data_IF_178806465595
#
_entry.id   IF_178806465595
#
_cell.length_a   1.000
_cell.length_b   1.000
_cell.length_c   1.000
_cell.angle_alpha   90.00
_cell.angle_beta   90.00
_cell.angle_gamma   90.00
#
_symmetry.space_group_name_H-M   'P 1'
#
loop_
_entity.id
_entity.type
_entity.pdbx_description
1 polymer ?
#
# COMPACT_ATOMS: atom_id res chain seq x y z
N UNK A 1 -8.23 -18.77 3.49
CA UNK A 1 -8.91 -17.88 2.10
C UNK A 1 -8.64 -16.57 2.36
N UNK A 2 -8.80 -15.89 1.76
CA UNK A 2 -8.83 -14.34 1.74
C UNK A 2 -9.74 -13.85 2.27
N UNK A 3 -11.19 -14.47 2.28
CA UNK A 3 -12.23 -13.76 3.13
C UNK A 3 -12.21 -14.22 4.83
N UNK A 4 -11.27 -15.41 5.04
CA UNK A 4 -10.77 -15.59 6.51
C UNK A 4 -9.77 -14.51 6.86
N UNK A 5 -8.89 -13.85 6.04
CA UNK A 5 -7.86 -12.85 6.40
C UNK A 5 -8.91 -11.45 7.04
N UNK A 6 -9.53 -11.42 5.56
CA UNK A 6 -10.69 -9.93 5.72
C UNK A 6 -11.61 -9.92 6.82
N UNK A 7 -12.21 -11.27 7.38
CA UNK A 7 -13.41 -11.40 8.95
C UNK A 7 -12.17 -10.98 10.12
N UNK A 8 -10.76 -11.45 9.91
CA UNK A 8 -9.71 -11.64 11.07
C UNK A 8 -9.21 -10.30 11.28
N UNK A 9 -8.77 -9.45 9.94
CA UNK A 9 -8.50 -8.09 9.84
C UNK A 9 -9.45 -7.08 10.65
N UNK A 10 -11.26 -7.43 10.01
CA UNK A 10 -12.40 -6.64 10.34
C UNK A 10 -12.13 -6.67 12.42
N UNK A 11 -11.93 -7.81 12.73
CA UNK A 11 -11.78 -8.03 14.38
C UNK A 11 -10.80 -7.45 15.08
N UNK A 12 -9.70 -7.14 14.37
CA UNK A 12 -8.68 -7.05 14.77
C UNK A 12 -7.83 -5.04 14.97
N UNK A 13 -8.51 -4.47 14.05
CA UNK A 13 -7.68 -3.53 13.79
C UNK A 13 -9.37 -2.53 13.93
N UNK A 14 -9.02 -1.15 14.47
CA UNK A 14 -10.31 -0.27 14.62
C UNK A 14 -11.45 0.12 13.20
N UNK A 15 -12.26 0.78 13.63
CA UNK A 15 -13.62 0.55 12.35
C UNK A 15 -12.89 1.57 11.37
N UNK A 16 -12.09 2.93 11.88
CA UNK A 16 -11.69 3.59 10.50
C UNK A 16 -10.91 3.24 9.95
N UNK A 17 -9.77 2.58 10.34
CA UNK A 17 -8.93 1.57 9.35
C UNK A 17 -9.10 0.65 8.75
N UNK A 18 -10.42 -0.26 9.10
CA UNK A 18 -10.84 -1.30 8.67
C UNK A 18 -11.72 -0.61 6.95
N UNK A 19 -12.41 0.36 7.59
CA UNK A 19 -13.24 1.38 6.54
C UNK A 19 -12.26 2.16 5.52
N UNK A 20 -10.91 2.49 5.89
CA UNK A 20 -10.33 2.75 5.07
C UNK A 20 -9.48 1.76 3.96
N UNK A 21 -9.07 1.07 4.69
CA UNK A 21 -8.97 -0.40 3.43
C UNK A 21 -9.85 -0.88 2.82
N UNK A 22 -10.94 -1.17 3.13
CA UNK A 22 -12.10 -1.45 2.18
C UNK A 22 -12.68 -0.60 1.21
N UNK A 23 -12.91 0.56 1.65
CA UNK A 23 -14.05 1.65 1.22
C UNK A 23 -12.83 2.01 0.01
N UNK A 24 -14.39 2.88 -0.64
CA UNK A 24 -14.17 3.72 -2.14
C UNK A 24 -13.99 5.19 -2.18
N UNK A 25 -14.26 5.49 -3.28
CA UNK A 25 -14.43 7.09 -3.67
C UNK A 25 -16.44 6.71 -3.80
N UNK A 26 -17.29 7.90 -3.30
CA UNK A 26 -18.44 8.10 -3.41
C UNK A 26 -19.73 6.75 -2.73
N UNK A 27 -20.42 6.08 -3.50
CA UNK A 27 -21.03 4.90 -2.95
C UNK A 27 -20.54 3.63 -3.15
N UNK A 28 -19.35 3.63 -3.09
CA UNK A 28 -18.35 2.20 -3.20
C UNK A 28 -18.53 1.57 -4.90
N UNK A 29 -19.68 2.03 -5.77
CA UNK A 29 -19.55 1.42 -6.87
C UNK A 29 -18.39 0.33 -7.17
N UNK A 30 -17.17 1.70 -7.89
CA UNK A 30 -16.02 1.13 -8.58
C UNK A 30 -15.61 -0.43 -7.86
N UNK A 31 -15.52 -0.35 -6.17
CA UNK A 31 -15.13 -1.21 -5.61
C UNK A 31 -16.11 -2.99 -5.96
N UNK A 32 -17.56 -2.42 -6.26
CA UNK A 32 -18.37 -3.30 -6.01
C UNK A 32 -18.16 -3.91 -7.36
N UNK A 33 -17.78 -3.12 -8.86
CA UNK A 33 -17.70 -3.24 -9.93
C UNK A 33 -16.52 -4.12 -9.98
N UNK A 34 -15.34 -3.47 -9.93
CA UNK A 34 -13.81 -4.53 -9.93
C UNK A 34 -14.14 -6.02 -9.72
N UNK A 35 -14.44 -6.07 -8.39
CA UNK A 35 -14.94 -7.47 -8.22
C UNK A 35 -15.65 -8.14 -8.56
N UNK A 36 -16.74 -8.00 -9.41
CA UNK A 36 -17.44 -8.48 -10.29
C UNK A 36 -17.16 -8.88 -11.44
N UNK A 37 -16.39 -7.86 -12.02
CA UNK A 37 -15.19 -7.73 -13.21
C UNK A 37 -14.61 -8.61 -13.14
N UNK A 38 -13.46 -8.96 -12.02
CA UNK A 38 -12.79 -10.14 -11.93
C UNK A 38 -13.33 -11.72 -11.65
N UNK A 39 -14.53 -11.48 -11.17
CA UNK A 39 -15.35 -12.96 -11.18
C UNK A 39 -15.95 -13.18 -12.54
N UNK A 40 -16.23 -12.70 -13.14
CA UNK A 40 -16.10 -12.97 -14.68
C UNK A 40 -15.15 -14.14 -15.52
N UNK A 41 -13.97 -13.64 -15.11
CA UNK A 41 -12.47 -14.33 -15.87
C UNK A 41 -12.93 -15.35 -15.51
N UNK A 42 -12.94 -16.52 -16.66
CA UNK A 42 -13.23 -17.74 -16.31
C UNK A 42 -11.72 -18.24 -17.12
N UNK A 43 -11.15 -19.71 -15.95
CA UNK A 43 -10.43 -20.22 -16.80
C UNK A 43 -11.05 -21.42 -17.58
N UNK A 44 -10.45 -22.05 -18.92
CA UNK A 44 -10.74 -23.07 -19.50
C UNK A 44 -10.11 -23.86 -19.92
N UNK A 45 -10.35 -24.74 -19.10
CA UNK A 45 -9.31 -26.13 -19.00
C UNK A 45 -8.90 -26.79 -20.55
N UNK A 46 -7.84 -27.02 -20.82
CA UNK A 46 -7.39 -27.71 -21.64
C UNK A 46 -7.33 -29.46 -21.47
N UNK A 47 -7.94 -30.05 -21.61
CA UNK A 47 -8.46 -31.55 -21.52
C UNK A 47 -6.73 -31.94 -22.50
N UNK A 48 -6.72 -33.70 -22.18
CA UNK A 48 -5.27 -34.70 -22.60
C UNK A 48 -4.46 -34.00 -23.47
N UNK A 49 -4.11 -32.02 -22.76
CA UNK A 49 -2.74 -31.73 -22.95
C UNK A 49 -1.37 -32.20 -22.05
N UNK A 50 -0.59 -32.39 -22.77
CA UNK A 50 0.86 -32.58 -21.90
C UNK A 50 0.99 -31.80 -21.35
N UNK A 51 0.94 -32.11 -19.77
CA UNK A 51 1.15 -30.69 -18.80
C UNK A 51 2.38 -30.46 -18.83
N UNK A 52 3.14 -29.40 -19.04
CA UNK A 52 4.42 -28.67 -18.83
C UNK A 52 4.30 -27.92 -17.36
N UNK A 53 5.43 -28.34 -16.87
CA UNK A 53 5.96 -27.35 -15.39
C UNK A 53 5.62 -25.65 -16.06
N UNK A 54 4.90 -24.96 -15.72
CA UNK A 54 4.57 -23.92 -16.15
C UNK A 54 5.63 -22.92 -15.31
N UNK A 55 6.60 -21.98 -15.97
CA UNK A 55 7.25 -21.38 -14.91
C UNK A 55 6.53 -20.02 -15.13
N UNK A 56 6.67 -19.05 -13.75
CA UNK A 56 6.11 -17.90 -13.70
C UNK A 56 6.75 -16.60 -14.29
N UNK A 57 8.25 -17.30 -13.83
CA UNK A 57 9.80 -16.51 -13.85
C UNK A 57 9.29 -15.44 -15.71
N UNK A 58 8.98 -14.12 -15.06
CA UNK A 58 9.20 -13.41 -15.78
C UNK A 58 10.17 -12.17 -15.73
N UNK A 59 10.34 -11.16 -17.06
CA UNK A 59 11.28 -9.80 -17.32
C UNK A 59 10.46 -8.89 -17.22
N UNK A 60 10.60 -8.06 -16.32
CA UNK A 60 10.27 -6.68 -15.80
C UNK A 60 10.63 -5.38 -16.06
N UNK A 61 11.47 -4.64 -16.70
CA UNK A 61 11.66 -3.43 -16.93
C UNK A 61 13.21 -3.89 -16.76
N UNK A 62 13.46 -5.22 -16.89
CA UNK A 62 15.18 -5.43 -17.27
C UNK A 62 15.79 -6.15 -16.37
N UNK A 63 14.72 -6.12 -15.36
CA UNK A 63 14.69 -7.06 -13.95
C UNK A 63 14.12 -8.67 -13.84
N UNK A 64 14.89 -9.54 -13.63
CA UNK A 64 14.27 -10.92 -13.67
C UNK A 64 13.40 -11.08 -12.34
N UNK A 65 12.03 -11.16 -12.54
CA UNK A 65 11.47 -12.06 -11.27
C UNK A 65 10.75 -13.43 -11.49
N UNK A 66 10.52 -13.55 -10.25
CA UNK A 66 9.87 -15.42 -9.85
C UNK A 66 8.55 -15.73 -10.34
N UNK A 67 7.77 -13.97 -10.63
CA UNK A 67 6.66 -13.97 -10.80
C UNK A 67 5.87 -12.45 -11.74
N UNK A 68 4.93 -13.24 -12.45
CA UNK A 68 4.53 -11.80 -13.43
C UNK A 68 3.62 -11.05 -12.57
N UNK A 69 3.85 -10.61 -11.10
CA UNK A 69 2.92 -9.38 -10.48
C UNK A 69 3.95 -9.09 -9.22
N UNK A 70 3.63 -7.94 -8.57
CA UNK A 70 4.16 -7.38 -7.65
C UNK A 70 3.23 -6.74 -6.72
N UNK A 71 3.76 -6.34 -5.60
CA UNK A 71 2.91 -5.77 -4.93
C UNK A 71 2.60 -4.09 -4.57
N UNK A 72 1.67 -3.24 -4.95
CA UNK A 72 1.20 -2.40 -5.55
C UNK A 72 1.68 -0.86 -4.16
N UNK A 73 1.50 0.13 -4.97
CA UNK A 73 1.41 1.14 -4.15
C UNK A 73 0.39 1.33 -3.34
N UNK A 74 0.49 0.83 -1.89
CA UNK A 74 -0.37 1.27 -0.98
C UNK A 74 0.01 2.63 0.29
N UNK A 75 -0.86 3.56 0.05
CA UNK A 75 -0.70 4.84 1.04
C UNK A 75 -0.86 4.20 2.48
N UNK A 76 -0.40 4.96 3.42
CA UNK A 76 -1.04 4.98 5.03
C UNK A 76 -1.11 3.44 5.40
N UNK A 77 -0.25 2.41 5.02
CA UNK A 77 -0.46 1.07 4.94
C UNK A 77 -0.30 0.90 6.40
N UNK A 78 0.40 1.98 7.08
CA UNK A 78 0.91 1.88 8.83
C UNK A 78 -0.40 2.06 9.39
N UNK A 79 -0.95 2.53 8.86
CA UNK A 79 -2.65 3.17 9.55
C UNK A 79 -3.37 1.54 9.71
N UNK A 80 -2.93 1.15 8.86
CA UNK A 80 -4.13 -0.59 8.83
C UNK A 80 -3.08 -1.33 9.89
N UNK A 81 -2.06 -1.51 10.01
CA UNK A 81 -0.69 -1.79 10.70
C UNK A 81 0.64 -1.39 11.07
N UNK A 82 1.13 -1.13 11.98
CA UNK A 82 2.41 -0.41 12.21
C UNK A 82 3.39 -1.35 11.11
N UNK A 83 4.37 -0.63 10.81
CA UNK A 83 5.32 -1.44 9.77
C UNK A 83 4.60 -2.60 8.34
N UNK A 84 3.45 -2.07 8.34
CA UNK A 84 3.20 -2.54 7.17
C UNK A 84 4.07 -2.74 5.76
N UNK A 85 4.54 -1.79 5.47
CA UNK A 85 5.39 -1.01 4.56
C UNK A 85 6.21 -1.98 4.40
N UNK A 86 7.20 -2.36 5.58
CA UNK A 86 8.42 -2.65 5.88
C UNK A 86 8.18 -4.60 5.80
N UNK A 87 7.25 -4.94 6.13
CA UNK A 87 6.45 -6.63 5.99
C UNK A 87 6.22 -6.95 4.44
N UNK A 88 5.80 -5.77 3.73
CA UNK A 88 5.69 -5.80 2.56
C UNK A 88 6.73 -6.04 1.41
N UNK A 89 7.50 -5.05 1.84
CA UNK A 89 9.27 -5.08 0.97
C UNK A 89 9.59 -6.13 1.02
N UNK A 90 9.91 -6.63 2.75
CA UNK A 90 10.72 -7.91 2.78
C UNK A 90 10.34 -9.58 2.13
N UNK A 91 8.62 -9.36 2.57
CA UNK A 91 8.15 -10.79 1.63
C UNK A 91 8.27 -10.13 0.41
N UNK A 92 8.10 -9.25 -0.21
CA UNK A 92 8.46 -8.79 -2.00
C UNK A 92 10.08 -9.65 -2.28
N UNK A 93 10.83 -9.01 -1.34
CA UNK A 93 12.32 -9.37 -1.66
C UNK A 93 12.00 -11.02 -1.32
N UNK A 94 11.96 -11.46 -0.75
CA UNK A 94 11.76 -13.04 -0.10
C UNK A 94 11.19 -13.92 -1.59
N UNK A 95 10.06 -13.53 -2.00
CA UNK A 95 9.54 -13.84 -3.76
C UNK A 95 10.03 -13.33 -4.82
N UNK A 96 10.96 -12.92 -4.09
CA UNK A 96 11.90 -12.32 -5.88
C UNK A 96 10.63 -11.34 -6.71
N UNK A 97 9.88 -10.91 -6.15
CA UNK A 97 8.45 -9.80 -6.89
C UNK A 97 8.94 -8.43 -6.61
N UNK A 98 7.96 -7.02 -7.43
CA UNK A 98 8.30 -6.11 -7.38
C UNK A 98 7.49 -5.38 -6.39
N UNK A 99 8.19 -4.06 -5.23
CA UNK A 99 7.35 -3.86 -4.30
C UNK A 99 7.71 -2.56 -4.63
N UNK A 100 6.31 -1.74 -4.77
CA UNK A 100 6.06 -0.72 -5.45
C UNK A 100 5.93 0.38 -4.22
N UNK A 101 6.75 0.91 -3.26
CA UNK A 101 6.76 2.45 -2.23
C UNK A 101 5.67 3.19 -2.85
N UNK A 102 4.26 3.77 -2.39
CA UNK A 102 3.60 4.70 -2.49
C UNK A 102 4.16 6.04 -1.89
N UNK A 103 4.08 7.66 -2.32
CA UNK A 103 4.64 8.61 -2.48
C UNK A 103 4.02 8.92 -0.93
N UNK A 104 2.82 8.34 -0.34
CA UNK A 104 2.21 8.31 0.47
C UNK A 104 2.25 7.11 1.49
N UNK A 105 3.66 6.17 1.39
CA UNK A 105 3.36 5.71 2.64
C UNK A 105 4.10 5.77 3.95
N UNK A 106 3.92 5.04 4.71
CA UNK A 106 4.47 5.28 6.63
C UNK A 106 5.50 5.11 6.67
N UNK A 107 6.70 5.13 6.05
CA UNK A 107 7.70 4.73 6.28
C UNK A 107 8.56 5.15 5.37
N UNK A 108 10.05 5.47 5.38
CA UNK A 108 11.06 6.43 4.56
C UNK A 108 11.55 5.99 3.24
N UNK A 109 11.69 6.08 2.23
CA UNK A 109 12.42 5.55 1.16
C UNK A 109 13.56 4.63 1.40
N UNK A 110 14.45 5.13 2.30
CA UNK A 110 15.44 4.32 2.95
C UNK A 110 15.09 3.33 3.32
N UNK A 111 14.01 3.15 4.64
CA UNK A 111 13.80 2.12 4.99
C UNK A 111 13.55 1.11 4.68
N UNK A 112 12.22 1.51 3.46
CA UNK A 112 11.94 0.67 2.45
C UNK A 112 12.58 -0.24 1.66
N UNK A 113 13.67 0.09 1.42
CA UNK A 113 15.29 -0.07 0.47
C UNK A 113 15.83 -0.99 1.51
N UNK A 114 15.92 -0.79 2.33
CA UNK A 114 16.54 -1.75 3.27
C UNK A 114 16.05 -2.78 3.53
N UNK A 115 14.82 -2.80 3.86
CA UNK A 115 13.75 -4.17 3.22
C UNK A 115 13.61 -4.39 2.05
N UNK A 116 13.67 -3.95 1.04
CA UNK A 116 13.13 -4.38 -0.59
C UNK A 116 14.41 -4.96 -1.25
N UNK A 117 15.28 -4.09 -0.95
CA UNK A 117 16.72 -3.90 -1.79
C UNK A 117 16.73 -3.94 -3.11
N UNK A 118 17.15 -4.94 -4.04
CA UNK A 118 17.12 -4.58 -5.93
C UNK A 118 15.52 -4.69 -6.17
N UNK A 119 14.15 -5.61 -5.55
CA UNK A 119 12.96 -5.46 -5.49
C UNK A 119 12.52 -3.73 -5.66
N UNK A 120 12.88 -2.99 -5.07
CA UNK A 120 12.43 -1.43 -4.35
C UNK A 120 11.94 -0.74 -6.19
N UNK A 121 10.73 -0.23 -6.13
CA UNK A 121 10.07 0.32 -7.27
C UNK A 121 9.53 1.43 -6.61
N UNK A 122 9.33 2.78 -6.80
CA UNK A 122 9.07 3.78 -6.44
C UNK A 122 7.72 4.82 -6.92
N UNK A 123 6.37 4.41 -6.47
CA UNK A 123 5.56 5.27 -6.99
C UNK A 123 5.26 6.67 -6.57
N UNK A 124 5.23 7.61 -7.47
CA UNK A 124 5.24 9.79 -7.16
C UNK A 124 3.79 9.69 -7.86
N UNK A 125 3.35 10.34 -6.19
CA UNK A 125 2.49 11.75 -7.57
C UNK A 125 3.24 12.73 -7.37
N UNK A 126 3.54 12.94 -8.56
CA UNK A 126 4.13 14.46 -8.78
C UNK A 126 3.75 15.48 -7.99
N UNK A 127 4.51 16.15 -6.77
CA UNK A 127 4.02 17.62 -6.17
C UNK A 127 3.73 18.52 -7.06
N UNK A 128 3.60 19.66 -6.61
CA UNK A 128 3.35 20.47 -7.61
C UNK A 128 4.69 21.97 -7.16
N UNK A 129 5.24 21.65 -5.77
CA UNK A 129 6.75 22.32 -5.51
C UNK A 129 7.81 21.09 -6.14
N UNK A 130 8.80 21.79 -7.04
CA UNK A 130 9.61 21.22 -7.98
C UNK A 130 10.48 20.61 -6.53
N UNK A 131 11.15 21.63 -5.95
CA UNK A 131 12.04 21.02 -4.94
C UNK A 131 11.96 19.36 -4.15
N UNK A 132 10.57 19.41 -3.81
CA UNK A 132 10.17 18.59 -2.98
C UNK A 132 9.73 17.18 -3.69
N UNK A 133 9.68 17.51 -5.51
CA UNK A 133 9.86 16.82 -6.29
C UNK A 133 11.03 16.28 -6.81
N UNK A 134 12.14 16.54 -6.67
CA UNK A 134 13.60 16.53 -7.07
C UNK A 134 14.78 15.87 -6.02
N UNK A 135 13.64 16.18 -4.93
CA UNK A 135 14.40 15.66 -3.55
C UNK A 135 14.03 14.05 -3.49
N UNK A 136 12.67 13.51 -3.93
CA UNK A 136 12.05 12.56 -3.57
C UNK A 136 12.30 11.43 -4.69
N UNK A 137 12.78 12.24 -5.89
CA UNK A 137 13.69 11.29 -6.74
C UNK A 137 15.28 11.12 -6.81
N UNK A 138 15.70 12.06 -6.47
CA UNK A 138 17.33 12.05 -6.33
C UNK A 138 17.38 10.92 -4.95
N UNK A 139 16.23 10.99 -3.49
CA UNK A 139 16.55 10.06 -2.91
C UNK A 139 15.94 8.45 -3.14
N UNK A 140 15.38 8.34 -4.12
CA UNK A 140 15.20 6.93 -4.61
C UNK A 140 15.95 6.82 -5.20
N UNK A 141 16.69 7.65 -6.37
CA UNK A 141 17.97 7.08 -6.88
C UNK A 141 19.14 6.75 -5.86
N UNK A 142 19.59 7.71 -5.04
CA UNK A 142 20.38 7.57 -4.09
C UNK A 142 20.63 5.71 -3.31
N UNK A 143 19.08 5.50 -3.38
CA UNK A 143 19.05 3.95 -2.67
C UNK A 143 19.24 2.78 -4.07
N UNK A 144 19.65 3.31 -5.17
CA UNK A 144 19.63 2.16 -5.95
C UNK A 144 18.41 1.76 -6.64
N UNK A 145 17.00 2.79 -6.35
CA UNK A 145 15.64 2.74 -7.35
C UNK A 145 15.40 3.26 -8.43
N UNK A 146 16.05 1.88 -9.45
CA UNK A 146 16.28 2.38 -10.64
C UNK A 146 14.33 1.89 -11.77
N UNK A 147 13.30 1.97 -11.08
CA UNK A 147 12.19 1.89 -11.10
C UNK A 147 11.14 2.93 -10.45
N UNK A 148 10.55 3.94 -11.62
CA UNK A 148 9.70 4.95 -11.10
C UNK A 148 8.37 5.12 -12.04
N UNK A 149 7.22 4.68 -10.90
CA UNK A 149 5.53 4.57 -11.46
C UNK A 149 5.53 5.74 -10.93
N UNK A 150 5.07 6.28 -12.18
CA UNK A 150 4.37 7.99 -12.08
C UNK A 150 2.95 7.70 -11.98
N UNK A 151 1.93 8.52 -11.33
CA UNK A 151 0.62 8.36 -11.18
C UNK A 151 0.27 9.38 -11.65
N UNK A 152 -1.13 9.76 -12.80
CA UNK A 152 -1.27 10.91 -13.72
C UNK A 152 -2.46 11.05 -13.98
N UNK A 153 -3.40 9.89 -12.85
CA UNK A 153 -4.73 10.40 -13.35
C UNK A 153 -5.84 10.36 -11.74
N UNK A 154 -5.09 11.43 -10.92
CA UNK A 154 -5.55 11.82 -9.48
C UNK A 154 -4.97 13.34 -9.95
N UNK A 155 -6.03 13.85 -10.25
CA UNK A 155 -6.30 15.76 -10.81
C UNK A 155 -6.84 16.45 -9.30
N UNK A 156 -7.39 15.39 -8.67
CA UNK A 156 -8.02 15.85 -7.60
C UNK A 156 -8.23 14.86 -6.22
N UNK A 157 -8.75 15.38 -5.16
CA UNK A 157 -8.70 14.15 -4.21
C UNK A 157 -10.18 13.46 -4.23
N UNK A 158 -10.08 12.41 -4.49
CA UNK A 158 -12.04 11.35 -4.43
C UNK A 158 -12.75 11.72 -3.20
N UNK A 159 -13.88 12.35 -3.18
CA UNK A 159 -14.65 11.68 -1.73
C UNK A 159 -14.73 10.38 -1.34
N UNK A 160 -14.35 9.91 0.00
CA UNK A 160 -14.24 9.13 0.65
C UNK A 160 -15.24 9.45 1.81
N UNK A 161 -16.56 8.96 2.01
CA UNK A 161 -17.68 9.59 2.70
C UNK A 161 -17.28 8.69 4.32
N UNK A 162 -17.28 7.21 3.53
CA UNK A 162 -16.36 6.25 4.94
C UNK A 162 -15.72 6.60 5.79
N UNK A 163 -14.70 7.50 5.29
CA UNK A 163 -13.71 7.94 6.04
C UNK A 163 -13.50 9.48 6.85
N UNK A 164 -14.34 10.52 6.48
CA UNK A 164 -15.19 11.49 6.95
C UNK A 164 -15.84 11.27 7.68
N UNK A 165 -16.91 10.02 7.64
CA UNK A 165 -17.94 9.69 8.65
C UNK A 165 -16.99 9.10 10.00
N UNK A 166 -15.71 8.66 9.71
CA UNK A 166 -15.09 7.96 11.23
C UNK A 166 -13.96 8.71 11.51
N UNK A 167 -14.53 10.17 10.98
CA UNK A 167 -13.48 11.26 11.41
C UNK A 167 -11.95 11.12 10.66
N UNK A 168 -11.53 10.23 9.93
CA UNK A 168 -10.41 10.12 9.28
C UNK A 168 -10.17 11.45 8.42
N UNK A 169 -9.25 11.93 9.08
CA UNK A 169 -8.55 13.02 8.12
C UNK A 169 -6.93 13.28 7.95
N UNK A 170 -6.51 13.87 7.01
CA UNK A 170 -5.30 13.61 6.77
C UNK A 170 -4.39 15.03 6.60
N UNK A 171 -3.75 15.12 8.58
CA UNK A 171 -3.00 13.91 9.14
C UNK A 171 -4.45 13.65 9.94
N UNK A 172 -4.14 12.46 10.71
CA UNK A 172 -5.31 11.76 11.40
C UNK A 172 -5.53 12.73 12.70
N UNK A 173 -6.88 13.40 12.88
CA UNK A 173 -6.70 14.08 14.14
C UNK A 173 -7.70 12.68 15.54
N UNK A 174 -6.98 13.22 16.03
CA UNK A 174 -7.53 12.37 17.55
C UNK A 174 -9.06 12.55 17.95
N UNK A 175 -9.78 11.77 17.56
CA UNK A 175 -11.19 12.32 18.77
C UNK A 175 -11.91 11.11 19.59
N UNK A 176 -12.54 11.52 20.54
CA UNK A 176 -13.01 10.62 21.26
C UNK A 176 -13.97 9.22 20.68
N UNK A 177 -14.18 9.40 19.68
CA UNK A 177 -14.65 8.08 18.65
C UNK A 177 -13.26 7.54 18.62
N UNK A 178 -12.45 8.26 18.03
CA UNK A 178 -11.23 7.01 17.49
C UNK A 178 -10.29 6.20 18.65
N UNK A 179 -10.56 7.20 19.80
CA UNK A 179 -10.22 6.79 20.91
C UNK A 179 -10.74 5.69 21.60
N UNK A 180 -12.06 5.12 21.24
CA UNK A 180 -13.14 4.51 21.62
C UNK A 180 -12.83 3.21 21.01
N UNK A 181 -12.90 3.24 19.67
CA UNK A 181 -12.56 2.50 18.56
C UNK A 181 -11.05 1.81 18.61
N UNK A 182 -10.16 2.78 18.93
CA UNK A 182 -8.78 2.17 19.53
C UNK A 182 -8.72 1.05 20.85
N UNK A 183 -9.29 1.31 22.18
CA UNK A 183 -9.75 0.59 23.38
C UNK A 183 -10.28 -0.62 23.13
N UNK A 184 -11.36 -0.85 22.02
CA UNK A 184 -11.79 -1.93 21.82
C UNK A 184 -10.94 -2.55 21.18
N UNK A 185 -9.44 -2.40 20.57
CA UNK A 185 -8.53 -3.35 19.52
C UNK A 185 -6.82 -3.48 20.20
N UNK A 186 -7.12 -4.01 21.73
CA UNK A 186 -5.84 -3.79 22.53
C UNK A 186 -4.49 -4.07 21.57
N UNK A 187 -4.53 -5.25 20.92
CA UNK A 187 -3.59 -5.46 19.77
C UNK A 187 -2.95 -4.22 18.42
N UNK A 188 -3.87 -3.95 18.00
CA UNK A 188 -3.52 -2.68 17.22
C UNK A 188 -3.08 -1.63 18.07
N UNK A 189 -3.95 -1.17 19.30
CA UNK A 189 -3.51 0.00 20.20
C UNK A 189 -1.94 -0.20 20.65
N UNK A 190 -1.35 -1.39 21.40
CA UNK A 190 -0.41 -1.49 21.84
C UNK A 190 0.86 -1.83 20.66
N UNK A 191 0.36 -2.07 19.28
CA UNK A 191 1.43 -2.73 17.87
C UNK A 191 1.42 -0.91 17.93
N UNK A 192 0.67 -0.07 17.80
CA UNK A 192 0.69 1.51 17.22
C UNK A 192 1.59 2.56 18.58
N UNK A 193 1.17 2.14 19.47
CA UNK A 193 1.92 2.59 20.64
C UNK A 193 3.37 2.32 21.00
N UNK A 194 3.83 1.10 20.68
CA UNK A 194 4.73 0.92 20.73
C UNK A 194 6.17 0.98 19.29
N UNK A 195 5.21 1.57 17.97
CA UNK A 195 5.93 1.74 17.06
C UNK A 195 5.53 3.16 16.08
N UNK A 196 5.16 3.83 17.35
CA UNK A 196 4.72 5.50 16.54
C UNK A 196 2.97 5.49 16.05
N UNK A 197 2.77 6.61 15.88
CA UNK A 197 1.46 7.00 14.90
C UNK A 197 1.96 6.71 13.42
N UNK A 198 1.30 6.76 12.44
CA UNK A 198 1.57 6.51 10.84
C UNK A 198 1.82 8.18 10.81
N UNK A 199 2.81 8.73 10.07
CA UNK A 199 2.93 9.47 9.46
C UNK A 199 3.53 9.38 7.74
N UNK A 200 3.20 10.84 7.10
CA UNK A 200 3.86 10.41 6.06
C UNK A 200 5.40 10.64 5.98
N UNK A 201 5.99 9.21 6.33
CA UNK A 201 7.49 9.70 6.22
C UNK A 201 8.64 9.85 5.40
N UNK A 202 7.71 9.81 4.12
CA UNK A 202 8.65 10.11 2.98
C UNK A 202 8.49 11.70 2.76
N UNK A 203 7.75 12.56 2.97
CA UNK A 203 7.58 14.26 2.82
C UNK A 203 7.93 14.54 4.24
N UNK A 204 8.16 14.29 5.44
CA UNK A 204 8.04 14.72 6.35
C UNK A 204 9.75 15.92 6.24
N UNK A 205 10.84 14.89 5.78
CA UNK A 205 12.41 15.59 5.26
C UNK A 205 12.02 16.89 4.86
N UNK A 206 11.26 16.83 3.41
CA UNK A 206 11.62 18.04 2.98
C UNK A 206 10.17 19.39 3.24
N UNK A 207 9.26 18.88 4.08
CA UNK A 207 8.35 19.82 4.81
C UNK A 207 9.25 20.99 5.77
N UNK A 208 10.15 20.19 6.42
CA UNK A 208 10.46 20.61 7.92
C UNK A 208 11.38 21.80 7.62
N UNK A 209 11.84 22.30 6.37
CA UNK A 209 12.67 23.11 6.02
C UNK A 209 11.96 24.23 5.73
#
# INVERSE_FOLDING_TARGET
SIADLKRRTQKRIPKFAYQYLVGGCNSDQAVARNRRCLDKVALHPAYLSRSKTASLTTTALGVQYDAPFGIAPLGLSGLIWPKAAEYHATAAKKANIPYVLSTLASTSIEQAAACAGSNLWFQLYPPKDQEIRLDLMQRARQVGCNNLVVTIDVPVAGRRPNDIKNGLSVPPKITLNSIYQTLLRPSWAMATALNGMPQFSIMLPSMIQ
#
